data_IF_119370194340
#
_entry.id   IF_119370194340
#
_cell.length_a   1.000
_cell.length_b   1.000
_cell.length_c   1.000
_cell.angle_alpha   90.00
_cell.angle_beta   90.00
_cell.angle_gamma   90.00
#
_symmetry.space_group_name_H-M   'P 1'
#
loop_
_entity.id
_entity.type
_entity.pdbx_description
1 polymer ?
#
# COMPACT_ATOMS: atom_id res chain seq x y z
N UNK A 1 13.77 6.86 -9.51
CA UNK A 1 13.96 7.09 -8.49
C UNK A 1 13.70 8.47 -8.09
N UNK A 2 12.28 9.05 -7.67
CA UNK A 2 12.48 10.53 -7.55
C UNK A 2 11.20 10.75 -6.57
N UNK A 3 11.70 12.30 -5.69
CA UNK A 3 10.91 12.53 -4.82
C UNK A 3 9.81 13.75 -4.96
N UNK A 4 9.13 13.21 -5.10
CA UNK A 4 8.25 14.42 -5.28
C UNK A 4 7.78 15.43 -4.72
N UNK A 5 7.74 16.78 -4.86
CA UNK A 5 7.45 18.32 -4.48
C UNK A 5 5.79 17.87 -3.59
N UNK A 6 6.08 19.02 -2.76
CA UNK A 6 4.44 19.31 -1.88
C UNK A 6 3.17 19.28 -2.85
N UNK A 7 3.66 20.33 -3.85
CA UNK A 7 2.71 20.48 -4.95
C UNK A 7 2.28 19.50 -6.09
N UNK A 8 3.31 18.42 -6.50
CA UNK A 8 3.36 17.22 -7.24
C UNK A 8 2.33 16.08 -6.09
N UNK A 9 2.66 16.14 -4.63
CA UNK A 9 2.29 15.02 -3.98
C UNK A 9 0.64 15.73 -3.79
N UNK A 10 0.24 17.03 -3.49
CA UNK A 10 -1.19 17.45 -3.54
C UNK A 10 -2.01 16.71 -4.83
N UNK A 11 -1.10 17.16 -6.04
CA UNK A 11 -1.68 16.77 -6.92
C UNK A 11 -2.15 15.61 -7.25
N UNK A 12 -1.31 14.66 -7.15
CA UNK A 12 -1.39 13.31 -6.78
C UNK A 12 -2.58 12.38 -6.23
N UNK A 13 -2.69 13.21 -5.25
CA UNK A 13 -4.01 12.91 -4.12
C UNK A 13 -5.08 13.57 -4.69
N UNK A 14 -5.52 14.82 -5.29
CA UNK A 14 -6.30 15.59 -5.70
C UNK A 14 -6.99 14.67 -6.98
N UNK A 15 -6.26 13.90 -7.49
CA UNK A 15 -6.46 12.71 -9.00
C UNK A 15 -6.88 12.09 -8.30
N UNK A 16 -6.41 11.55 -7.33
CA UNK A 16 -6.80 9.73 -6.92
C UNK A 16 -7.21 8.60 -7.95
N UNK A 17 -5.65 8.70 -8.44
CA UNK A 17 -5.53 7.81 -9.01
C UNK A 17 -5.81 6.31 -9.46
N UNK A 18 -5.67 5.82 -8.23
CA UNK A 18 -6.27 4.37 -7.79
C UNK A 18 -7.82 4.44 -7.58
N UNK A 19 -8.27 5.22 -7.70
CA UNK A 19 -9.62 6.13 -6.89
C UNK A 19 -10.27 5.28 -5.14
N UNK A 20 -8.83 5.40 -4.84
CA UNK A 20 -8.79 4.67 -3.16
C UNK A 20 -9.95 5.84 -2.39
N UNK A 21 -9.88 6.96 -2.53
CA UNK A 21 -10.37 7.81 -1.86
C UNK A 21 -12.21 7.80 -1.97
N UNK A 22 -12.34 7.81 -3.12
CA UNK A 22 -13.27 7.58 -4.19
C UNK A 22 -14.53 6.47 -3.90
N UNK A 23 -13.31 5.09 -3.34
CA UNK A 23 -14.40 3.77 -2.76
C UNK A 23 -14.38 4.40 -1.39
N UNK A 24 -13.76 4.60 -0.75
CA UNK A 24 -14.06 5.04 0.88
C UNK A 24 -15.42 5.14 1.40
N UNK A 25 -15.83 3.71 1.89
CA UNK A 25 -17.35 3.86 2.15
C UNK A 25 -17.45 4.86 3.57
N UNK A 26 -18.68 5.28 3.81
CA UNK A 26 -18.81 6.10 5.12
C UNK A 26 -18.98 5.05 6.48
N UNK A 27 -18.61 4.08 6.68
CA UNK A 27 -17.56 3.55 7.32
C UNK A 27 -16.37 3.45 7.41
N UNK A 28 -15.62 3.73 6.53
CA UNK A 28 -14.01 3.71 6.60
C UNK A 28 -13.91 5.33 6.74
N UNK A 29 -14.57 6.35 6.80
CA UNK A 29 -14.42 7.65 6.83
C UNK A 29 -14.64 7.51 8.87
N UNK A 30 -15.83 7.11 9.07
CA UNK A 30 -16.25 7.34 10.36
C UNK A 30 -15.22 6.73 11.66
N UNK A 31 -14.58 5.63 10.75
CA UNK A 31 -13.52 5.09 11.43
C UNK A 31 -12.01 6.10 11.37
N UNK A 32 -11.79 6.60 10.72
CA UNK A 32 -11.13 8.00 10.35
C UNK A 32 -11.38 9.38 10.73
N UNK A 33 -12.60 8.94 11.94
CA UNK A 33 -12.92 10.49 12.26
C UNK A 33 -13.43 11.38 11.24
N UNK A 34 -13.39 11.13 9.63
CA UNK A 34 -14.08 12.18 9.06
C UNK A 34 -15.33 11.80 8.82
N UNK A 35 -16.02 12.92 8.41
CA UNK A 35 -16.94 13.42 8.35
C UNK A 35 -18.22 12.67 6.76
N UNK A 36 -16.97 13.01 5.98
CA UNK A 36 -17.10 13.09 4.44
C UNK A 36 -15.78 12.68 3.82
N UNK A 37 -16.08 11.79 2.63
CA UNK A 37 -15.15 12.07 1.13
C UNK A 37 -14.42 13.00 1.31
N UNK A 38 -15.29 14.61 0.90
CA UNK A 38 -14.44 15.49 0.90
C UNK A 38 -13.72 16.09 2.01
N UNK A 39 -14.05 15.54 3.37
CA UNK A 39 -13.25 16.03 4.35
C UNK A 39 -11.73 15.08 4.89
N UNK A 40 -11.95 13.68 4.24
CA UNK A 40 -11.23 13.10 3.86
C UNK A 40 -9.82 12.98 3.07
N UNK A 41 -10.48 13.67 2.06
CA UNK A 41 -9.37 14.25 0.97
C UNK A 41 -8.70 15.56 0.97
N UNK A 42 -9.04 16.47 1.75
CA UNK A 42 -9.00 17.84 2.31
C UNK A 42 -7.97 17.44 3.42
N UNK A 43 -7.52 15.85 4.44
CA UNK A 43 -7.12 16.12 5.32
C UNK A 43 -5.44 15.00 4.16
N UNK A 44 -5.79 14.75 3.57
CA UNK A 44 -4.81 14.00 2.74
C UNK A 44 -4.00 15.01 1.94
N UNK A 45 -4.81 15.96 1.30
CA UNK A 45 -3.94 16.57 0.36
C UNK A 45 -3.50 17.82 1.29
N UNK A 46 -3.76 18.15 2.49
CA UNK A 46 -3.51 19.14 3.19
C UNK A 46 -2.17 18.62 4.04
N UNK A 47 -2.34 17.16 4.50
CA UNK A 47 -1.05 16.38 4.91
C UNK A 47 0.33 16.57 4.24
N UNK A 48 0.08 16.53 3.03
CA UNK A 48 1.29 16.91 1.94
C UNK A 48 2.18 18.06 2.17
N UNK A 49 3.74 17.04 2.45
CA UNK A 49 4.22 17.98 2.64
C UNK A 49 6.17 17.92 2.26
N UNK A 50 6.84 19.18 1.89
CA UNK A 50 8.22 18.78 1.30
C UNK A 50 9.05 18.17 1.97
N UNK A 51 10.52 17.28 1.25
CA UNK A 51 11.32 16.78 2.23
C UNK A 51 12.16 17.54 2.04
N UNK A 52 12.92 17.44 3.18
CA UNK A 52 14.20 17.89 3.72
C UNK A 52 15.47 17.51 3.04
N UNK A 53 16.14 18.10 3.12
CA UNK A 53 17.76 17.48 2.51
C UNK A 53 18.14 16.43 3.07
N UNK A 54 18.19 16.29 4.12
CA UNK A 54 18.68 15.23 5.18
C UNK A 54 17.61 13.67 5.42
N UNK A 55 16.43 14.07 4.78
CA UNK A 55 15.32 13.19 4.63
C UNK A 55 15.48 12.49 3.18
N UNK A 56 15.70 13.01 2.19
CA UNK A 56 16.18 12.97 1.17
C UNK A 56 17.47 11.75 0.72
N UNK A 57 18.25 12.43 1.37
CA UNK A 57 19.75 11.27 1.95
C UNK A 57 19.37 10.37 2.68
N UNK A 58 18.95 10.65 3.20
CA UNK A 58 18.69 9.25 4.37
C UNK A 58 17.98 8.28 3.42
N UNK A 59 16.89 8.79 2.63
CA UNK A 59 15.98 7.80 1.59
C UNK A 59 16.37 7.22 0.59
N UNK A 60 17.26 7.78 0.20
CA UNK A 60 18.19 7.75 -1.07
C UNK A 60 19.11 6.56 -0.66
N UNK A 61 19.65 6.36 0.22
CA UNK A 61 20.91 5.55 0.67
C UNK A 61 19.71 4.41 1.02
N UNK A 62 19.02 3.92 1.47
CA UNK A 62 18.12 3.20 2.25
C UNK A 62 17.52 2.55 0.87
N UNK A 63 17.06 3.42 -0.35
CA UNK A 63 16.55 3.11 -1.36
C UNK A 63 17.50 2.17 -2.53
N UNK A 64 18.52 2.65 -2.45
CA UNK A 64 19.86 1.94 -2.66
C UNK A 64 20.33 0.80 -2.45
N UNK A 65 19.78 0.02 -1.11
CA UNK A 65 20.32 -0.70 -0.55
C UNK A 65 18.82 -1.97 -1.05
N UNK A 66 17.93 -1.27 -0.58
CA UNK A 66 16.51 -1.80 -0.96
C UNK A 66 16.72 -2.29 -2.73
N UNK A 67 17.20 -1.51 -3.49
CA UNK A 67 17.04 -1.68 -4.87
C UNK A 67 17.56 -2.88 -5.43
N UNK A 68 19.34 -2.79 -4.78
CA UNK A 68 19.91 -4.05 -5.05
C UNK A 68 20.10 -4.71 -4.64
N UNK A 69 19.37 -5.06 -3.64
CA UNK A 69 18.76 -6.23 -3.37
C UNK A 69 17.37 -6.68 -3.76
N UNK A 70 16.25 -5.73 -4.78
CA UNK A 70 15.44 -6.46 -5.21
C UNK A 70 15.82 -6.61 -6.70
N UNK A 71 16.85 -6.45 -7.33
CA UNK A 71 17.57 -6.54 -8.25
C UNK A 71 17.70 -8.22 -8.61
N UNK A 72 17.97 -8.85 -7.01
CA UNK A 72 18.12 -10.49 -7.48
C UNK A 72 16.67 -10.80 -7.28
N UNK A 73 15.67 -10.67 -7.46
CA UNK A 73 14.09 -10.96 -7.23
C UNK A 73 13.67 -10.74 -9.14
N UNK A 74 12.52 -10.95 -9.05
CA UNK A 74 11.35 -10.27 -10.02
C UNK A 74 10.76 -9.16 -10.06
N UNK A 75 11.42 -8.31 -8.96
CA UNK A 75 10.96 -7.19 -8.85
C UNK A 75 11.96 -6.22 -9.45
N UNK A 76 12.62 -6.40 -9.75
CA UNK A 76 14.21 -5.97 -10.31
C UNK A 76 13.55 -4.57 -11.84
N UNK A 77 14.12 -3.31 -11.33
CA UNK A 77 14.36 -2.45 -12.42
C UNK A 77 12.70 -1.78 -12.46
N UNK A 78 11.42 -1.51 -11.79
CA UNK A 78 11.01 -0.67 -11.26
C UNK A 78 11.24 0.48 -10.89
N UNK A 79 10.15 1.40 -11.44
CA UNK A 79 10.19 3.08 -11.24
C UNK A 79 9.52 3.08 -9.65
N UNK A 80 10.18 4.07 -9.10
CA UNK A 80 9.94 4.37 -7.72
C UNK A 80 9.91 6.17 -7.51
N UNK A 81 8.41 6.70 -7.09
CA UNK A 81 8.31 8.04 -6.47
C UNK A 81 7.88 7.84 -5.05
N UNK A 82 8.78 8.91 -4.34
CA UNK A 82 8.68 8.86 -2.51
C UNK A 82 8.01 10.16 -2.66
N UNK A 83 6.25 10.22 -2.24
CA UNK A 83 5.55 11.07 -1.38
C UNK A 83 5.65 11.00 0.01
N UNK A 84 5.68 12.59 0.55
CA UNK A 84 5.76 12.72 2.29
C UNK A 84 4.53 13.04 2.48
N UNK A 85 3.86 12.07 3.00
CA UNK A 85 1.87 13.26 2.99
C UNK A 85 1.88 11.97 4.96
N UNK A 86 1.23 12.68 5.66
CA UNK A 86 0.96 11.83 6.98
C UNK A 86 -0.53 11.15 6.56
N UNK A 87 -0.51 10.20 7.09
CA UNK A 87 -1.88 9.36 7.10
C UNK A 87 -1.81 9.28 8.61
N UNK A 88 -3.71 8.82 8.67
CA UNK A 88 -3.80 8.80 10.57
C UNK A 88 -2.90 7.60 10.77
N UNK A 89 -2.79 6.24 10.62
CA UNK A 89 -2.20 5.25 11.03
C UNK A 89 -0.71 5.44 10.93
N UNK A 90 -0.29 7.02 10.25
CA UNK A 90 1.06 6.81 10.19
C UNK A 90 2.18 5.66 9.56
N UNK A 91 1.43 4.70 8.67
CA UNK A 91 1.87 3.39 8.12
C UNK A 91 2.54 3.60 6.44
N UNK A 92 3.54 3.37 6.12
CA UNK A 92 3.74 3.66 4.73
C UNK A 92 2.64 3.06 3.43
N UNK A 93 2.54 3.46 2.41
CA UNK A 93 1.27 2.66 1.97
C UNK A 93 1.70 3.01 0.19
N UNK A 94 1.31 2.14 -0.91
CA UNK A 94 1.73 2.47 -1.76
C UNK A 94 0.59 2.26 -2.81
N UNK A 95 0.55 3.65 -4.04
CA UNK A 95 -0.05 4.06 -4.89
C UNK A 95 0.24 4.22 -6.17
N UNK A 96 -0.11 3.36 -7.09
CA UNK A 96 0.91 2.87 -8.24
C UNK A 96 2.18 2.74 -8.20
N UNK A 97 2.66 3.99 -8.56
CA UNK A 97 4.44 3.82 -8.28
C UNK A 97 4.86 4.32 -7.56
N UNK A 98 4.24 5.30 -6.66
CA UNK A 98 4.35 6.19 -5.80
C UNK A 98 4.00 5.67 -4.03
N UNK A 99 5.31 5.73 -3.58
CA UNK A 99 5.20 5.19 -1.91
C UNK A 99 5.39 6.41 -0.65
N UNK A 100 4.10 6.09 -0.21
CA UNK A 100 3.95 7.51 0.99
C UNK A 100 4.28 7.46 2.05
N UNK A 101 4.83 8.13 2.79
CA UNK A 101 6.01 8.32 3.98
C UNK A 101 5.41 8.84 4.45
N UNK A 102 4.85 9.14 5.89
CA UNK A 102 4.98 10.24 7.00
C UNK A 102 6.35 10.85 7.57
N UNK A 103 7.39 10.11 7.13
CA UNK A 103 8.76 10.29 7.32
C UNK A 103 9.91 9.43 6.37
N UNK A 104 11.29 9.56 7.60
CA UNK A 104 12.02 8.59 6.98
C UNK A 104 11.59 7.02 7.01
N UNK A 105 11.76 6.44 6.49
CA UNK A 105 11.73 4.76 6.28
C UNK A 105 13.36 3.89 6.00
N UNK A 106 13.51 2.83 6.59
CA UNK A 106 14.74 1.97 6.35
C UNK A 106 14.56 1.21 5.21
N UNK A 107 15.49 0.43 4.72
CA UNK A 107 15.64 -0.50 3.53
C UNK A 107 14.15 -1.60 3.52
N UNK A 108 14.39 -2.22 4.58
CA UNK A 108 13.39 -3.13 4.63
C UNK A 108 11.85 -2.92 4.66
N UNK A 109 11.63 -1.46 5.54
CA UNK A 109 9.97 -1.08 5.08
C UNK A 109 10.25 -0.65 3.33
N UNK A 110 10.85 -0.13 2.86
CA UNK A 110 11.11 0.55 1.62
C UNK A 110 11.05 -0.89 0.69
N UNK A 111 11.70 -2.04 0.97
CA UNK A 111 11.53 -3.52 0.15
C UNK A 111 10.35 -3.88 0.32
N UNK A 112 9.14 -3.75 1.17
CA UNK A 112 7.95 -3.76 1.57
C UNK A 112 7.33 -3.07 0.59
N UNK A 113 7.08 -1.56 0.81
CA UNK A 113 6.27 -0.81 -0.69
C UNK A 113 6.79 -1.03 -1.51
N UNK A 114 7.82 -1.26 -1.93
CA UNK A 114 8.65 -1.78 -3.51
C UNK A 114 7.46 -2.32 -3.73
N UNK A 115 7.44 -3.66 -3.78
CA UNK A 115 7.45 -5.19 -3.67
C UNK A 115 6.18 -4.75 -4.19
N UNK A 116 4.95 -4.10 -3.58
CA UNK A 116 3.52 -3.37 -3.53
C UNK A 116 3.29 -2.57 -4.81
N UNK A 117 4.50 -1.48 -5.40
CA UNK A 117 4.65 -1.17 -6.69
C UNK A 117 4.71 -2.30 -7.83
N UNK A 118 5.12 -3.21 -7.91
CA UNK A 118 5.65 -4.48 -8.28
C UNK A 118 4.70 -4.89 -8.61
N UNK A 119 3.79 -5.86 -7.76
CA UNK A 119 2.31 -6.18 -7.75
C UNK A 119 1.68 -5.50 -8.22
N UNK A 120 1.38 -4.25 -8.28
CA UNK A 120 0.53 -3.33 -9.20
C UNK A 120 1.02 -3.35 -10.75
N UNK A 121 2.45 -3.41 -11.37
CA UNK A 121 2.51 -3.47 -12.43
C UNK A 121 2.55 -4.52 -13.29
N UNK A 122 3.14 -5.32 -12.36
CA UNK A 122 3.16 -6.82 -13.01
C UNK A 122 1.89 -7.86 -12.39
N UNK A 123 1.33 -7.45 -11.54
CA UNK A 123 0.47 -8.42 -11.04
C UNK A 123 1.12 -9.35 -9.60
N UNK A 124 0.06 -9.93 -9.10
CA UNK A 124 0.43 -10.08 -7.47
C UNK A 124 1.08 -11.49 -7.82
N UNK A 125 2.02 -12.10 -7.42
CA UNK A 125 2.87 -13.78 -6.75
C UNK A 125 1.64 -14.22 -5.99
N UNK A 126 0.68 -14.71 -6.62
CA UNK A 126 0.07 -15.74 -5.22
C UNK A 126 0.29 -16.89 -4.56
N UNK A 127 0.58 -16.45 -3.33
CA UNK A 127 1.45 -17.59 -2.73
C UNK A 127 0.35 -18.79 -2.90
N UNK A 128 1.04 -20.21 -2.66
CA UNK A 128 0.45 -21.42 -2.86
C UNK A 128 -0.22 -21.75 -1.49
N UNK A 129 -1.89 -22.13 -1.66
CA UNK A 129 -2.60 -22.19 -0.71
C UNK A 129 -3.53 -21.50 -1.13
N UNK A 130 -3.84 -20.36 -2.06
CA UNK A 130 -4.70 -18.85 -1.55
C UNK A 130 -5.55 -19.17 -2.66
N UNK A 131 -6.53 -19.01 -2.41
CA UNK A 131 -7.90 -19.58 -3.51
C UNK A 131 -9.22 -17.99 -2.82
N UNK A 132 -9.30 -17.15 -4.05
CA UNK A 132 -10.76 -16.51 -3.74
C UNK A 132 -12.00 -17.48 -3.70
N UNK A 133 -12.33 -16.74 -3.04
CA UNK A 133 -14.23 -17.75 -2.30
C UNK A 133 -14.79 -17.63 -3.74
N UNK A 134 -16.22 -18.10 -4.00
CA UNK A 134 -16.36 -18.39 -5.32
C UNK A 134 -17.40 -16.86 -5.34
N UNK A 135 -17.94 -16.69 -3.80
CA UNK A 135 -19.06 -15.85 -3.39
C UNK A 135 -18.38 -14.30 -3.86
N UNK A 136 -17.00 -14.36 -3.44
CA UNK A 136 -16.12 -12.95 -3.38
C UNK A 136 -15.99 -13.02 -5.08
N UNK A 137 -15.37 -14.25 -5.80
CA UNK A 137 -16.07 -13.79 -7.24
C UNK A 137 -17.03 -13.10 -7.91
N UNK A 138 -18.03 -13.64 -7.69
CA UNK A 138 -19.42 -13.05 -7.37
C UNK A 138 -19.90 -12.02 -7.43
N UNK A 139 -19.46 -11.21 -6.16
CA UNK A 139 -18.90 -9.98 -5.62
C UNK A 139 -18.51 -8.61 -6.25
N UNK A 140 -17.30 -9.52 -6.69
CA UNK A 140 -16.09 -9.04 -7.72
C UNK A 140 -16.91 -8.54 -8.71
N UNK A 141 -18.09 -9.62 -9.51
CA UNK A 141 -18.44 -9.31 -10.90
C UNK A 141 -19.50 -8.14 -10.47
N UNK A 142 -20.36 -8.40 -9.37
CA UNK A 142 -21.12 -7.14 -8.68
C UNK A 142 -20.45 -5.81 -8.72
N UNK A 143 -19.37 -5.85 -8.11
CA UNK A 143 -18.62 -4.38 -7.77
C UNK A 143 -17.18 -4.50 -7.98
N UNK A 144 -17.19 -4.39 -9.40
CA UNK A 144 -16.04 -4.16 -9.86
C UNK A 144 -14.99 -2.88 -8.92
N UNK A 145 -15.08 -2.34 -8.33
CA UNK A 145 -14.72 -1.16 -7.62
C UNK A 145 -14.20 -1.65 -6.45
N UNK A 146 -14.99 -3.19 -5.57
CA UNK A 146 -14.47 -3.30 -4.46
C UNK A 146 -13.06 -3.90 -4.39
N UNK A 147 -11.94 -3.70 -4.22
CA UNK A 147 -10.47 -4.78 -4.07
C UNK A 147 -11.26 -4.98 -2.48
N UNK A 148 -12.54 -5.29 -1.96
CA UNK A 148 -12.30 -6.82 -0.54
C UNK A 148 -12.78 -7.95 -1.45
N UNK A 149 -11.57 -8.41 -1.57
CA UNK A 149 -11.05 -9.45 -1.85
C UNK A 149 -10.64 -10.71 -0.92
N UNK A 150 -11.49 -11.27 -0.27
CA UNK A 150 -11.17 -11.90 1.03
C UNK A 150 -10.77 -13.26 0.04
N UNK A 151 -9.04 -13.42 0.40
CA UNK A 151 -8.62 -14.48 -0.30
C UNK A 151 -8.66 -15.56 1.36
N UNK A 152 -8.64 -16.70 0.26
CA UNK A 152 -8.31 -17.91 1.74
C UNK A 152 -7.52 -18.83 1.96
N UNK A 153 -6.50 -18.94 2.52
CA UNK A 153 -5.31 -19.72 2.88
C UNK A 153 -5.56 -20.82 3.67
N UNK A 154 -5.57 -22.31 3.11
CA UNK A 154 -5.88 -23.42 3.91
C UNK A 154 -7.09 -23.09 4.62
N UNK A 155 -8.32 -22.73 3.71
CA UNK A 155 -9.59 -22.67 4.63
C UNK A 155 -9.58 -21.62 5.13
N UNK A 156 -8.96 -20.89 6.10
CA UNK A 156 -9.02 -19.80 6.80
C UNK A 156 -8.89 -18.39 5.87
N UNK A 157 -10.28 -17.60 6.40
CA UNK A 157 -9.85 -16.13 5.65
C UNK A 157 -8.48 -15.41 5.67
N UNK A 158 -8.25 -14.68 4.65
CA UNK A 158 -7.38 -13.82 4.84
C UNK A 158 -7.87 -12.43 4.53
N UNK A 159 -7.64 -11.65 5.11
CA UNK A 159 -8.61 -10.69 4.68
C UNK A 159 -7.58 -9.48 3.93
N UNK A 160 -8.71 -8.94 3.33
CA UNK A 160 -8.47 -7.97 2.00
C UNK A 160 -8.39 -6.32 2.79
N UNK A 161 -7.74 -5.81 2.30
CA UNK A 161 -7.37 -3.94 3.05
C UNK A 161 -8.30 -2.99 2.49
N UNK A 162 -9.67 -3.42 1.92
CA UNK A 162 -10.85 -3.13 2.00
C UNK A 162 -11.85 -4.25 2.49
N UNK A 163 -12.01 -5.38 2.90
CA UNK A 163 -13.57 -5.65 2.94
C UNK A 163 -14.84 -5.18 3.30
N UNK A 164 -16.05 -5.52 2.51
CA UNK A 164 -16.96 -5.09 2.95
C UNK A 164 -17.44 -4.92 4.39
N UNK A 165 -16.58 -5.71 5.14
CA UNK A 165 -17.20 -5.35 6.66
C UNK A 165 -15.85 -4.93 7.48
N UNK A 166 -15.89 -3.24 7.46
CA UNK A 166 -15.13 -2.36 7.96
C UNK A 166 -14.85 -2.97 9.65
N UNK A 167 -16.22 -3.41 10.37
CA UNK A 167 -16.35 -3.61 11.79
C UNK A 167 -15.03 -4.12 12.14
N UNK A 168 -14.61 -5.38 11.27
CA UNK A 168 -13.54 -5.85 11.30
C UNK A 168 -11.59 -4.81 11.19
N UNK A 169 -11.69 -4.47 12.58
CA UNK A 169 -10.41 -4.10 12.72
C UNK A 169 -9.27 -5.04 12.29
N UNK A 170 -8.92 -4.81 11.48
CA UNK A 170 -8.21 -6.46 10.43
C UNK A 170 -7.17 -6.90 11.62
N UNK A 171 -7.83 -8.13 12.12
CA UNK A 171 -6.83 -8.84 12.83
C UNK A 171 -5.02 -8.54 12.17
N UNK A 172 -4.63 -8.68 13.03
CA UNK A 172 -2.97 -8.14 12.38
C UNK A 172 -2.83 -9.69 11.34
N UNK A 173 -3.24 -10.66 12.13
CA UNK A 173 -3.24 -12.30 11.38
C UNK A 173 -3.73 -11.96 10.06
N UNK A 174 -4.85 -12.14 9.63
CA UNK A 174 -6.05 -11.86 8.35
C UNK A 174 -4.76 -10.82 7.53
N UNK A 175 -4.25 -9.94 8.10
CA UNK A 175 -3.57 -8.42 7.17
C UNK A 175 -2.50 -9.39 6.70
N UNK A 176 -1.37 -9.97 7.32
CA UNK A 176 -0.50 -10.58 7.35
C UNK A 176 -0.82 -11.90 6.13
N UNK A 177 -1.51 -12.47 5.97
CA UNK A 177 -2.21 -13.64 5.46
C UNK A 177 -2.72 -12.99 4.01
N UNK A 178 -3.21 -11.61 3.62
CA UNK A 178 -3.52 -10.99 2.87
C UNK A 178 -2.15 -11.65 1.47
N UNK A 179 -2.65 -12.12 0.50
CA UNK A 179 -1.54 -12.62 -0.40
C UNK A 179 -0.39 -11.98 -0.47
N UNK A 180 -0.71 -10.26 -1.32
CA UNK A 180 0.04 -9.27 -1.49
C UNK A 180 0.84 -9.17 -0.54
N UNK A 181 0.08 -8.77 0.75
CA UNK A 181 1.31 -8.80 2.53
C UNK A 181 1.52 -10.28 2.47
N UNK A 182 1.38 -10.89 2.69
CA UNK A 182 2.22 -12.41 2.44
C UNK A 182 3.62 -12.27 1.65
N UNK A 183 3.75 -12.05 0.52
CA UNK A 183 4.83 -11.89 -0.76
C UNK A 183 5.67 -10.90 -0.20
N UNK A 184 4.64 -9.66 0.38
CA UNK A 184 5.91 -8.43 0.95
C UNK A 184 7.03 -8.84 1.92
N UNK A 185 6.16 -9.08 2.55
CA UNK A 185 6.90 -9.78 4.49
C UNK A 185 7.79 -11.31 4.04
N UNK A 186 7.54 -12.08 3.05
CA UNK A 186 8.52 -12.87 2.82
C UNK A 186 9.65 -12.82 2.17
N UNK A 187 9.59 -11.24 1.06
CA UNK A 187 10.41 -10.66 0.36
C UNK A 187 11.46 -9.81 1.37
N UNK A 188 10.54 -9.40 2.15
CA UNK A 188 11.72 -8.49 3.48
C UNK A 188 12.14 -8.93 4.26
N UNK A 189 11.59 -10.50 4.62
CA UNK A 189 12.28 -11.44 5.77
C UNK A 189 13.22 -11.78 4.69
N UNK A 190 13.67 -11.86 3.62
CA UNK A 190 14.61 -12.81 2.87
C UNK A 190 15.84 -11.23 3.33
N UNK A 191 15.45 -10.23 3.32
CA UNK A 191 16.29 -9.00 2.97
C UNK A 191 17.19 -9.02 4.84
N UNK A 192 16.20 -9.19 5.48
CA UNK A 192 16.44 -9.01 7.41
C UNK A 192 17.74 -10.27 7.53
N UNK A 193 17.03 -11.28 7.02
CA UNK A 193 17.99 -12.95 7.36
C UNK A 193 18.85 -13.06 6.22
N UNK A 194 19.20 -12.12 5.35
CA UNK A 194 20.66 -12.11 4.52
C UNK A 194 20.69 -13.11 3.62
#
# INVERSE_FOLDING_TARGET
>A
MEFLTRTQTQNFLAADPDGFISRLGPYDLAARHCRSREEYMSLAVNSASAWSPEEKDYLWRQAQLAQEFLETTLYAGLPWRFAKAYYEDGLPHTRLDVIFLSGVADASTLIHEMVHVGQKMRGPQIPQGYVLSNQHIANMRANPDTDGKVWYKDGVPAGGFFGPNPSSIMDVTEYVRHPFEAESYAIEERFVLG
#
